data_IF_614304586640
#
_entry.id   IF_614304586640
#
_cell.length_a   1.000
_cell.length_b   1.000
_cell.length_c   1.000
_cell.angle_alpha   90.00
_cell.angle_beta   90.00
_cell.angle_gamma   90.00
#
_symmetry.space_group_name_H-M   'P 1'
#
loop_
_entity.id
_entity.type
_entity.pdbx_description
1 polymer ?
#
# COMPACT_ATOMS: atom_id res chain seq x y z
N UNK A 1 -25.18 -3.26 -6.50
CA UNK A 1 -24.65 -2.69 -5.27
C UNK A 1 -25.34 -3.51 -4.03
N UNK A 2 -26.64 -3.80 -4.39
CA UNK A 2 -27.34 -4.52 -3.28
C UNK A 2 -27.32 -6.08 -3.28
N UNK A 3 -27.53 -6.59 -4.73
CA UNK A 3 -26.34 -7.90 -4.71
C UNK A 3 -25.36 -8.69 -4.13
N UNK A 4 -24.08 -7.30 -4.38
CA UNK A 4 -23.12 -8.04 -3.49
C UNK A 4 -23.09 -8.17 -2.09
N UNK A 5 -23.40 -6.69 -1.51
CA UNK A 5 -23.76 -6.30 -0.11
C UNK A 5 -24.80 -7.88 0.79
N UNK A 6 -26.04 -8.07 0.05
CA UNK A 6 -26.80 -8.93 0.80
C UNK A 6 -25.94 -10.21 0.60
N UNK A 7 -24.96 -10.84 -0.33
CA UNK A 7 -24.00 -12.14 -0.46
C UNK A 7 -22.88 -11.95 0.75
N UNK A 8 -22.80 -10.85 1.49
CA UNK A 8 -21.61 -10.88 2.39
C UNK A 8 -22.46 -11.62 3.68
N UNK A 9 -21.19 -12.55 4.16
CA UNK A 9 -21.74 -13.39 5.18
C UNK A 9 -22.16 -12.56 6.58
N UNK A 10 -23.33 -12.63 6.93
CA UNK A 10 -23.79 -11.81 8.08
C UNK A 10 -23.44 -12.90 9.56
N UNK A 11 -22.11 -13.06 10.03
CA UNK A 11 -21.59 -14.16 11.28
C UNK A 11 -21.61 -13.29 12.32
N UNK A 12 -21.25 -13.55 13.58
CA UNK A 12 -20.86 -13.31 15.00
C UNK A 12 -19.38 -13.20 14.76
N UNK A 13 -19.21 -12.01 14.53
CA UNK A 13 -17.52 -12.06 14.17
C UNK A 13 -16.86 -12.17 15.58
N UNK A 14 -17.40 -12.46 17.01
CA UNK A 14 -17.14 -12.76 17.73
C UNK A 14 -16.88 -14.50 18.04
N UNK A 15 -17.53 -15.26 16.99
CA UNK A 15 -16.57 -16.73 16.91
C UNK A 15 -16.01 -17.10 15.91
N UNK A 16 -15.81 -16.07 14.89
CA UNK A 16 -14.84 -16.19 13.75
C UNK A 16 -13.19 -16.35 14.55
N UNK A 17 -12.52 -17.81 13.72
CA UNK A 17 -11.51 -17.91 13.90
C UNK A 17 -10.42 -16.60 13.19
N UNK A 18 -8.94 -16.42 13.60
CA UNK A 18 -8.38 -14.91 12.64
C UNK A 18 -8.51 -15.31 10.89
N UNK A 19 -8.41 -17.00 10.52
CA UNK A 19 -8.60 -16.63 8.79
C UNK A 19 -10.12 -16.33 8.42
N UNK A 20 -11.04 -16.30 8.93
CA UNK A 20 -11.75 -16.43 8.45
C UNK A 20 -12.43 -14.84 8.80
N UNK A 21 -11.91 -14.23 9.98
CA UNK A 21 -11.90 -12.61 10.52
C UNK A 21 -10.98 -11.83 9.03
N UNK A 22 -9.79 -12.67 8.73
CA UNK A 22 -9.40 -11.67 8.04
C UNK A 22 -9.76 -11.81 6.37
N UNK A 23 -10.47 -13.06 5.77
CA UNK A 23 -11.37 -13.01 4.83
C UNK A 23 -12.09 -12.19 4.85
N UNK A 24 -12.98 -12.32 5.96
CA UNK A 24 -14.13 -11.12 5.84
C UNK A 24 -14.15 -9.65 6.08
N UNK A 25 -12.90 -8.86 6.32
CA UNK A 25 -12.22 -7.66 6.25
C UNK A 25 -12.26 -7.88 5.13
N UNK A 26 -11.15 -8.31 4.33
CA UNK A 26 -10.81 -8.72 2.84
C UNK A 26 -11.88 -8.16 2.23
N UNK A 27 -12.88 -9.24 1.92
CA UNK A 27 -14.38 -8.96 1.30
C UNK A 27 -14.66 -7.90 1.13
N UNK A 28 -14.84 -7.42 2.76
CA UNK A 28 -15.67 -6.08 2.51
C UNK A 28 -14.84 -4.86 2.54
N UNK A 29 -13.71 -4.79 2.68
CA UNK A 29 -12.68 -3.71 2.37
C UNK A 29 -12.59 -3.74 0.39
N UNK A 30 -12.57 -4.74 -0.32
CA UNK A 30 -13.18 -5.02 -1.40
C UNK A 30 -13.98 -4.23 -2.14
N UNK A 31 -15.18 -4.74 -1.36
CA UNK A 31 -16.43 -4.23 -1.64
C UNK A 31 -16.38 -2.33 -1.74
N UNK A 32 -15.87 -2.04 -0.52
CA UNK A 32 -15.67 -0.49 -0.31
C UNK A 32 -15.02 0.47 -1.10
N UNK A 33 -13.68 -0.30 -1.77
CA UNK A 33 -13.13 0.12 -3.07
C UNK A 33 -14.28 0.03 -4.29
N UNK A 34 -14.73 -1.00 -4.47
CA UNK A 34 -14.96 -0.65 -5.64
C UNK A 34 -16.85 0.15 -5.63
N UNK A 35 -17.13 0.68 -4.43
CA UNK A 35 -18.05 1.45 -4.08
C UNK A 35 -17.57 2.68 -4.00
N UNK A 36 -15.94 3.12 -3.94
CA UNK A 36 -14.96 4.22 -3.37
C UNK A 36 -15.88 4.65 -2.14
N UNK A 37 -16.32 3.82 -1.02
CA UNK A 37 -16.14 4.55 0.12
C UNK A 37 -15.13 4.48 1.10
N UNK A 38 -14.25 5.16 1.19
CA UNK A 38 -12.93 5.09 1.50
C UNK A 38 -13.49 5.55 3.06
N UNK A 39 -14.42 5.45 3.89
CA UNK A 39 -14.73 5.62 5.24
C UNK A 39 -14.31 4.19 5.67
N UNK A 40 -15.44 3.29 4.72
CA UNK A 40 -15.42 1.86 4.89
C UNK A 40 -13.94 0.89 4.61
N UNK A 41 -13.36 1.79 3.61
CA UNK A 41 -12.20 0.73 3.59
C UNK A 41 -10.94 1.07 4.55
N UNK A 42 -11.28 2.55 4.96
CA UNK A 42 -10.43 2.79 6.07
C UNK A 42 -10.90 1.51 8.02
N UNK A 43 -12.11 1.56 7.54
CA UNK A 43 -12.65 1.00 9.14
C UNK A 43 -12.25 -0.69 8.77
N UNK A 44 -12.07 -1.04 7.62
CA UNK A 44 -11.86 -2.65 7.26
C UNK A 44 -10.22 -2.74 7.04
N UNK A 45 -9.49 -1.66 6.65
CA UNK A 45 -8.07 -1.96 6.73
C UNK A 45 -7.71 -1.96 7.96
N UNK A 46 -7.91 -1.02 9.11
CA UNK A 46 -8.01 -1.20 10.12
C UNK A 46 -8.45 -2.14 11.41
N UNK A 47 -9.47 -2.79 10.95
CA UNK A 47 -9.46 -3.96 11.41
C UNK A 47 -8.81 -5.44 11.23
N UNK A 48 -8.19 -4.95 9.64
CA UNK A 48 -7.37 -6.41 9.27
C UNK A 48 -6.17 -5.61 9.69
N UNK A 49 -5.51 -4.90 10.30
CA UNK A 49 -4.23 -4.63 10.61
C UNK A 49 -4.34 -5.00 12.20
N UNK A 50 -5.42 -4.36 12.85
CA UNK A 50 -5.60 -4.61 14.40
C UNK A 50 -4.96 -6.37 14.69
N UNK A 51 -5.99 -6.87 13.96
CA UNK A 51 -6.14 -8.70 13.73
C UNK A 51 -5.08 -8.75 14.00
N UNK A 52 -4.11 -8.44 13.40
CA UNK A 52 -2.61 -9.01 13.49
C UNK A 52 -2.05 -8.57 14.71
N UNK A 53 -2.00 -7.14 15.06
CA UNK A 53 -1.18 -7.03 16.40
C UNK A 53 -2.27 -7.51 17.71
N UNK A 54 -3.23 -7.66 17.69
CA UNK A 54 -4.30 -9.10 18.62
C UNK A 54 -3.30 -10.20 18.67
N UNK A 55 -2.74 -10.69 17.91
CA UNK A 55 -2.57 -11.95 17.13
C UNK A 55 -1.12 -12.21 16.72
N UNK A 56 0.18 -11.40 17.34
CA UNK A 56 1.56 -11.09 16.43
C UNK A 56 2.02 -12.11 16.04
N UNK A 57 2.00 -13.18 16.81
CA UNK A 57 2.17 -14.82 15.86
C UNK A 57 1.91 -14.79 14.86
N UNK A 58 1.18 -14.31 14.38
CA UNK A 58 0.08 -14.33 12.94
C UNK A 58 1.41 -13.51 11.74
N UNK A 59 2.01 -12.29 12.07
CA UNK A 59 2.87 -11.65 11.43
C UNK A 59 3.84 -12.82 10.69
N UNK A 60 4.27 -12.87 11.58
CA UNK A 60 5.30 -14.21 11.08
C UNK A 60 5.18 -15.38 9.94
N UNK A 61 3.55 -15.66 10.82
CA UNK A 61 3.03 -16.88 9.94
C UNK A 61 2.44 -16.76 8.69
N UNK A 62 1.73 -15.17 8.76
CA UNK A 62 1.55 -14.85 7.06
C UNK A 62 2.21 -13.29 7.06
N UNK A 63 2.94 -12.74 6.79
CA UNK A 63 3.66 -11.12 6.49
C UNK A 63 3.61 -10.89 5.53
N UNK A 64 3.34 -12.08 4.22
CA UNK A 64 2.33 -11.22 3.32
C UNK A 64 1.04 -10.40 3.32
N UNK A 65 0.09 -11.39 3.98
CA UNK A 65 -1.10 -10.64 4.13
C UNK A 65 -0.99 -9.48 5.26
N UNK A 66 0.01 -9.39 6.49
CA UNK A 66 0.24 -8.33 7.05
C UNK A 66 1.00 -7.03 6.35
N UNK A 67 2.12 -7.67 5.57
CA UNK A 67 1.89 -6.33 4.69
C UNK A 67 0.60 -5.58 3.33
N UNK A 68 0.14 -6.66 2.79
CA UNK A 68 -0.84 -6.00 2.58
C UNK A 68 -2.02 -5.30 2.87
N UNK A 69 -2.31 -5.75 5.01
CA UNK A 69 -3.32 -5.24 5.44
C UNK A 69 -2.50 -3.93 5.40
N UNK A 70 -1.47 -3.45 5.90
CA UNK A 70 -1.14 -2.10 6.05
C UNK A 70 -1.03 -1.31 4.37
N UNK A 71 -0.16 -2.08 3.72
CA UNK A 71 -0.39 -1.02 2.58
C UNK A 71 -2.16 -0.80 2.07
N UNK A 72 -2.94 -1.37 2.46
CA UNK A 72 -4.43 -0.89 2.29
C UNK A 72 -5.12 -0.08 3.60
N UNK A 73 -4.44 0.18 4.31
CA UNK A 73 -4.22 0.87 5.55
C UNK A 73 -3.73 2.71 4.92
N UNK A 74 -2.87 2.06 5.18
CA UNK A 74 -2.10 3.62 4.53
C UNK A 74 -2.72 4.42 3.56
N UNK A 75 -3.09 3.08 2.21
CA UNK A 75 -3.55 3.73 0.89
C UNK A 75 -5.15 4.83 1.32
N UNK A 76 -6.19 3.57 2.70
CA UNK A 76 -7.56 4.30 2.76
C UNK A 76 -7.22 5.52 3.60
N UNK A 77 -5.96 5.99 4.40
CA UNK A 77 -5.17 7.00 5.39
C UNK A 77 -5.30 8.01 4.38
N UNK A 78 -4.20 8.06 3.02
CA UNK A 78 -4.31 8.93 1.99
C UNK A 78 -5.74 9.64 1.30
N UNK A 79 -6.18 8.34 1.06
CA UNK A 79 -7.71 8.93 -0.07
C UNK A 79 -8.49 9.97 1.33
N UNK A 80 -8.59 9.43 2.68
CA UNK A 80 -8.77 9.78 3.49
C UNK A 80 -8.49 11.90 4.22
N UNK A 81 -7.32 11.96 3.65
CA UNK A 81 -6.45 13.04 4.45
C UNK A 81 -6.19 12.70 5.44
N UNK A 82 -6.25 11.58 6.78
CA UNK A 82 -5.72 11.20 7.79
C UNK A 82 -4.05 11.18 7.47
N UNK A 83 -2.90 12.79 7.93
CA UNK A 83 -1.69 12.21 7.74
C UNK A 83 -0.63 12.24 9.00
N UNK A 84 -1.68 12.43 10.16
CA UNK A 84 -0.55 12.27 11.36
C UNK A 84 -0.86 10.57 11.86
N UNK A 85 -2.06 10.18 11.18
CA UNK A 85 -1.95 8.21 11.45
C UNK A 85 -1.09 8.26 10.23
N UNK A 86 -1.28 7.83 8.98
CA UNK A 86 -0.87 7.97 7.89
C UNK A 86 0.96 7.90 8.46
N UNK A 87 1.50 8.45 8.81
CA UNK A 87 3.22 8.95 9.02
C UNK A 87 3.24 8.01 10.40
N UNK A 88 2.31 7.99 11.34
CA UNK A 88 2.58 6.68 12.54
C UNK A 88 2.54 5.68 12.04
N UNK A 89 1.57 5.23 11.38
CA UNK A 89 1.16 3.83 10.32
C UNK A 89 2.11 3.34 9.45
N UNK A 90 3.29 4.18 8.73
CA UNK A 90 4.14 3.68 7.94
C UNK A 90 5.61 3.45 8.46
N UNK A 91 5.68 4.53 9.60
CA UNK A 91 7.17 4.61 10.61
C UNK A 91 6.59 2.95 11.72
N UNK A 92 5.45 3.24 11.99
CA UNK A 92 5.34 1.77 13.30
C UNK A 92 5.88 0.37 11.54
N UNK A 93 5.32 0.62 10.41
CA UNK A 93 5.32 -0.74 9.94
C UNK A 93 6.95 -0.86 9.14
N UNK A 94 7.70 0.55 9.03
CA UNK A 94 9.20 0.36 8.28
C UNK A 94 9.41 -0.25 9.87
N UNK A 95 9.67 -0.08 11.43
CA UNK A 95 10.06 -0.33 12.06
C UNK A 95 9.89 -1.92 12.16
N UNK A 96 9.00 -2.31 12.14
CA UNK A 96 8.49 -4.19 12.32
C UNK A 96 9.24 -4.54 11.28
N UNK A 97 9.28 -4.08 10.08
CA UNK A 97 9.97 -4.98 8.81
C UNK A 97 11.31 -4.90 8.70
N UNK A 98 11.91 -4.05 9.54
CA UNK A 98 13.54 -3.76 10.10
C UNK A 98 13.95 -4.58 11.09
N UNK A 99 12.96 -5.33 12.07
CA UNK A 99 13.26 -5.92 13.15
C UNK A 99 13.84 -7.45 12.36
N UNK A 100 14.71 -7.88 13.86
CA UNK A 100 15.54 -9.29 13.66
C UNK A 100 14.73 -10.27 13.28
N UNK A 101 12.82 -10.01 14.33
CA UNK A 101 12.22 -10.82 13.78
C UNK A 101 11.31 -11.56 12.82
N UNK A 102 11.61 -10.13 11.85
CA UNK A 102 10.14 -10.41 11.04
C UNK A 102 10.72 -10.98 9.89
N UNK A 103 9.73 -12.12 8.86
CA UNK A 103 10.69 -12.67 8.12
C UNK A 103 10.78 -11.99 6.59
N UNK A 104 12.14 -12.85 6.35
CA UNK A 104 13.05 -11.97 5.18
C UNK A 104 13.21 -13.27 3.80
N UNK A 105 11.84 -13.10 2.69
CA UNK A 105 12.39 -14.08 1.33
C UNK A 105 12.42 -12.86 0.63
N UNK A 106 12.48 -13.31 -0.78
CA UNK A 106 12.70 -12.39 -1.78
C UNK A 106 11.59 -12.09 -2.58
N UNK A 107 10.05 -12.56 -1.72
CA UNK A 107 8.84 -11.89 -2.20
C UNK A 107 8.31 -10.57 -1.32
N UNK A 108 8.60 -11.13 0.00
CA UNK A 108 8.86 -10.17 1.51
C UNK A 108 9.66 -8.87 0.97
N UNK A 109 10.48 -8.97 0.41
CA UNK A 109 11.73 -7.94 0.58
C UNK A 109 11.52 -7.29 -1.22
N UNK A 110 10.52 -7.67 -1.61
CA UNK A 110 9.81 -6.85 -2.48
C UNK A 110 8.75 -6.25 -2.56
N UNK A 111 8.01 -6.85 -1.68
CA UNK A 111 6.68 -6.57 -1.40
C UNK A 111 6.88 -5.15 -0.18
N UNK A 112 7.91 -5.48 0.67
CA UNK A 112 7.98 -4.44 1.79
C UNK A 112 8.90 -3.20 1.41
N UNK A 113 9.81 -3.37 0.13
CA UNK A 113 10.38 -2.35 -1.24
C UNK A 113 8.69 -1.61 -2.00
N UNK A 114 8.48 -1.96 -2.26
CA UNK A 114 7.05 -1.57 -2.82
C UNK A 114 6.25 -0.85 -1.76
N UNK A 115 5.28 -1.43 -0.92
CA UNK A 115 4.52 -0.34 -0.10
C UNK A 115 5.72 1.05 0.79
N UNK A 116 6.62 0.51 1.07
CA UNK A 116 6.94 1.48 2.20
C UNK A 116 7.37 2.55 1.02
N UNK A 117 7.90 2.33 0.36
CA UNK A 117 8.22 3.47 -1.09
C UNK A 117 7.39 3.93 -1.75
N UNK A 118 6.48 3.27 -2.31
CA UNK A 118 5.00 4.05 -2.77
C UNK A 118 4.45 5.11 -1.71
N UNK A 119 4.61 4.63 -0.46
CA UNK A 119 3.36 5.24 0.77
C UNK A 119 4.55 6.90 1.39
N UNK A 120 5.56 6.57 0.81
CA UNK A 120 6.57 7.41 1.11
C UNK A 120 6.79 8.83 0.18
N UNK A 121 6.49 8.08 -0.82
CA UNK A 121 6.29 9.22 -2.06
C UNK A 121 4.87 9.86 -2.13
N UNK A 122 3.97 9.01 -1.51
CA UNK A 122 2.64 9.77 -1.49
C UNK A 122 3.10 10.78 -0.15
N UNK A 123 3.31 10.44 0.69
CA UNK A 123 3.76 11.30 2.13
C UNK A 123 4.66 12.81 1.32
N UNK A 124 4.98 12.56 0.61
CA UNK A 124 6.42 13.66 0.28
C UNK A 124 5.81 14.83 -0.80
N UNK A 125 4.30 14.11 -1.95
CA UNK A 125 4.03 14.53 -2.35
C UNK A 125 2.24 15.20 -1.66
N UNK A 126 1.87 14.58 -0.53
CA UNK A 126 0.48 15.28 0.20
C UNK A 126 1.63 16.80 0.98
N UNK A 127 2.53 16.56 1.25
CA UNK A 127 3.16 17.50 1.78
C UNK A 127 3.91 18.83 1.31
N UNK A 128 4.13 18.37 -0.11
CA UNK A 128 4.07 19.78 -0.58
C UNK A 128 5.73 19.35 -1.11
N UNK A 129 6.39 18.62 -0.16
CA UNK A 129 7.91 18.43 -0.11
C UNK A 129 8.74 17.80 -1.38
N UNK A 130 8.87 18.01 -2.64
CA UNK A 130 8.77 17.75 -3.98
C UNK A 130 10.60 17.69 -3.38
N UNK A 131 11.47 18.41 -2.92
CA UNK A 131 12.38 18.44 -3.21
C UNK A 131 12.99 16.71 -2.54
N UNK A 132 12.62 16.45 -1.72
CA UNK A 132 12.63 15.20 -0.45
C UNK A 132 12.41 14.08 -1.49
N UNK A 133 11.29 14.37 -2.04
CA UNK A 133 10.51 13.28 -3.45
C UNK A 133 11.54 12.99 -4.61
N UNK A 134 12.32 13.50 -5.04
CA UNK A 134 13.35 14.00 -5.83
C UNK A 134 14.18 13.33 -5.62
N UNK A 135 14.16 12.95 -4.46
CA UNK A 135 16.17 13.04 -4.09
C UNK A 135 16.03 11.26 -4.05
N UNK A 136 14.89 10.82 -3.82
CA UNK A 136 14.65 9.54 -3.05
C UNK A 136 14.30 8.92 -4.37
N UNK A 137 13.87 9.59 -5.62
CA UNK A 137 13.34 8.57 -6.89
C UNK A 137 14.74 7.75 -7.61
N UNK A 138 15.84 8.48 -7.72
CA UNK A 138 16.41 7.60 -8.23
C UNK A 138 17.06 6.08 -7.85
N UNK A 139 17.20 5.94 -7.09
CA UNK A 139 17.41 5.01 -5.95
C UNK A 139 15.97 4.04 -6.12
N UNK A 140 15.10 4.46 -5.84
CA UNK A 140 13.47 3.56 -6.43
C UNK A 140 13.90 3.39 -7.28
N UNK A 141 13.98 3.95 -9.31
CA UNK A 141 14.09 3.39 -9.66
C UNK A 141 14.99 2.46 -10.19
N UNK A 142 16.20 2.90 -10.06
CA UNK A 142 17.00 1.76 -9.83
C UNK A 142 17.10 0.35 -9.37
N UNK A 143 16.17 0.34 -7.65
CA UNK A 143 15.40 -0.68 -7.39
C UNK A 143 14.44 -1.62 -7.87
N UNK A 144 13.14 -0.82 -8.77
CA UNK A 144 12.66 -1.43 -9.47
C UNK A 144 13.26 -2.21 -10.37
N UNK A 145 14.34 -1.77 -11.15
CA UNK A 145 14.93 -2.94 -12.22
C UNK A 145 15.57 -3.99 -11.46
N UNK A 146 16.05 -3.83 -10.45
CA UNK A 146 16.37 -5.14 -9.64
C UNK A 146 15.08 -6.17 -9.06
N UNK A 147 14.27 -5.94 -8.71
CA UNK A 147 12.72 -6.61 -8.91
C UNK A 147 11.84 -7.08 -9.57
N UNK A 148 12.35 -6.66 -10.92
CA UNK A 148 11.42 -6.70 -12.19
C UNK A 148 11.11 -7.81 -12.70
N UNK A 149 11.34 -9.13 -11.54
CA UNK A 149 10.93 -10.06 -12.18
C UNK A 149 10.16 -10.66 -10.68
N UNK A 150 9.83 -9.58 -9.91
CA UNK A 150 9.41 -10.14 -8.63
C UNK A 150 7.80 -9.03 -8.43
N UNK A 151 8.25 -7.91 -9.00
CA UNK A 151 7.32 -7.01 -8.80
C UNK A 151 6.30 -6.47 -10.35
N UNK A 152 5.01 -6.54 -10.19
CA UNK A 152 4.05 -7.09 -11.00
C UNK A 152 4.29 -5.44 -12.15
N UNK A 153 4.48 -5.16 -13.59
CA UNK A 153 4.32 -4.51 -14.46
C UNK A 153 3.38 -3.33 -13.74
N UNK A 154 1.91 -3.57 -13.18
CA UNK A 154 1.09 -2.65 -12.70
C UNK A 154 1.87 -1.38 -11.78
N UNK A 155 2.58 -2.19 -10.87
CA UNK A 155 2.74 -1.41 -9.53
C UNK A 155 4.05 -0.51 -10.19
N UNK A 156 4.99 -1.54 -11.32
CA UNK A 156 6.34 -0.28 -11.77
C UNK A 156 5.43 0.75 -12.43
N UNK A 157 4.23 0.68 -13.45
CA UNK A 157 3.46 1.91 -13.89
C UNK A 157 3.25 2.48 -12.62
N UNK A 158 2.93 2.06 -11.79
CA UNK A 158 2.37 3.18 -10.31
C UNK A 158 3.05 3.81 -10.10
N UNK A 159 4.49 3.28 -10.09
CA UNK A 159 5.77 4.29 -9.44
C UNK A 159 6.08 5.44 -10.61
N UNK A 160 6.16 4.95 -11.72
CA UNK A 160 5.84 6.01 -12.51
C UNK A 160 5.01 7.05 -12.59
N UNK A 161 4.10 6.79 -12.59
CA UNK A 161 2.77 8.08 -12.16
C UNK A 161 3.04 8.39 -11.45
N UNK A 162 3.46 8.19 -10.05
CA UNK A 162 4.02 8.56 -8.87
C UNK A 162 5.85 9.50 -9.29
N UNK A 163 6.42 8.90 -9.94
CA UNK A 163 7.47 10.15 -10.13
C UNK A 163 6.99 10.87 -10.43
N UNK A 164 6.22 10.80 -12.19
CA UNK A 164 5.88 11.88 -12.85
C UNK A 164 4.92 13.03 -11.79
N UNK A 165 4.33 12.70 -11.16
CA UNK A 165 3.44 13.49 -10.17
C UNK A 165 4.33 14.53 -9.34
N UNK A 166 5.39 13.79 -9.14
CA UNK A 166 6.78 14.83 -8.26
C UNK A 166 6.98 15.60 -8.92
N UNK A 167 7.39 14.88 -10.11
CA UNK A 167 8.42 15.95 -11.28
C UNK A 167 7.38 16.91 -11.93
N UNK A 168 5.94 16.64 -11.81
CA UNK A 168 5.51 18.24 -12.32
C UNK A 168 5.14 18.73 -11.09
N UNK A 169 5.00 18.18 -9.55
CA UNK A 169 4.43 19.35 -8.57
C UNK A 169 6.01 20.10 -8.29
N UNK A 170 7.08 19.98 -8.86
CA UNK A 170 8.60 20.78 -8.77
C UNK A 170 8.39 21.84 -9.85
N UNK A 171 8.06 21.18 -10.97
CA UNK A 171 8.13 22.43 -12.57
C UNK A 171 8.73 21.48 -13.23
N UNK A 172 9.13 20.51 -12.79
CA UNK A 172 10.57 19.82 -14.48
C UNK A 172 9.19 19.25 -15.15
N UNK A 173 8.46 19.64 -16.17
CA UNK A 173 7.58 19.42 -17.16
C UNK A 173 7.84 17.94 -18.02
N UNK A 174 9.24 18.38 -18.63
CA UNK A 174 10.11 17.70 -19.47
C UNK A 174 10.52 16.45 -18.94
N UNK A 175 10.95 15.78 -17.30
CA UNK A 175 11.28 14.69 -16.43
C UNK A 175 10.11 14.11 -16.44
N UNK A 176 8.84 15.35 -16.03
CA UNK A 176 7.70 14.69 -15.87
C UNK A 176 6.84 13.65 -17.24
N UNK A 177 6.79 14.52 -18.02
CA UNK A 177 6.74 14.16 -19.49
C UNK A 177 7.62 12.29 -19.58
N UNK A 178 8.96 12.40 -19.49
CA UNK A 178 9.19 11.41 -20.18
C UNK A 178 9.07 9.95 -19.05
N UNK A 179 8.35 10.38 -17.75
CA UNK A 179 7.77 8.80 -17.19
C UNK A 179 6.69 8.67 -17.79
N UNK A 180 5.92 9.67 -17.96
CA UNK A 180 4.67 9.41 -18.72
C UNK A 180 4.53 8.55 -19.62
N UNK A 181 5.91 8.81 -20.87
CA UNK A 181 5.83 8.15 -21.89
C UNK A 181 6.47 6.54 -21.49
N UNK A 182 7.04 6.51 -20.54
CA UNK A 182 6.85 5.27 -20.02
C UNK A 182 5.73 4.34 -19.76
N UNK A 183 4.94 4.99 -19.07
CA UNK A 183 3.72 4.22 -18.87
C UNK A 183 2.84 4.15 -20.27
N UNK A 184 2.79 4.95 -21.43
CA UNK A 184 1.77 4.52 -22.60
C UNK A 184 2.84 3.86 -23.77
N UNK A 185 4.30 3.77 -23.75
CA UNK A 185 4.96 2.66 -24.37
C UNK A 185 4.73 1.36 -23.67
N UNK A 186 4.45 1.05 -22.81
CA UNK A 186 4.63 -0.17 -22.03
C UNK A 186 3.09 -0.89 -22.67
N UNK A 187 2.31 -0.05 -23.12
CA UNK A 187 0.64 -0.45 -23.36
C UNK A 187 1.01 -1.52 -24.69
N UNK A 188 2.40 -1.31 -25.63
CA UNK A 188 2.40 -1.75 -26.80
C UNK A 188 3.02 -3.42 -26.58
#
# INVERSE_FOLDING_TARGET
RDYFYNRLPKFEISQLGFREKLWLYKAHLWYSFLTQDFLNCYKYASKWVELFYENPMMINSHPVFFLKGNNYLLESLFFIRRKDRFEKTLYSLEKIIKSDGFPSDNNIEALSFLYINLHKINLYFTDGNFDKGLTVIPKIDSQLKLFKNRIDEHHVMTFYYKFASMYFGSGDNDTCIFFLDKIISNKS
#
